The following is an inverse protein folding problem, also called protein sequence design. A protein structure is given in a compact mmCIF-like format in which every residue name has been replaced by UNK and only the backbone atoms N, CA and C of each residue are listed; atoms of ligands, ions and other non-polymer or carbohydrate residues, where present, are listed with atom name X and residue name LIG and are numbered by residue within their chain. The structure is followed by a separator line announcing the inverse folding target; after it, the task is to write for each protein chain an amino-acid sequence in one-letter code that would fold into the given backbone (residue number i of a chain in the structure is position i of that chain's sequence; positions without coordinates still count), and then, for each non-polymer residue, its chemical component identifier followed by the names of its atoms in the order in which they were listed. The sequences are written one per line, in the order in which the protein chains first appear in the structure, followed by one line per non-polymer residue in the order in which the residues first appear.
data_IF_647822861267
#
_entry.id   IF_647822861267
#
_cell.length_a   1.000
_cell.length_b   1.000
_cell.length_c   1.000
_cell.angle_alpha   90.00
_cell.angle_beta   90.00
_cell.angle_gamma   90.00
#
_symmetry.space_group_name_H-M   'P 1'
#
loop_
_entity.id
_entity.type
_entity.pdbx_description
1 polymer ?
#
# COMPACT_ATOMS: atom_id res chain seq x y z
N UNK A 1 20.08 11.10 -9.10
CA UNK A 1 18.73 10.69 -9.64
C UNK A 1 17.67 11.15 -8.00
N UNK A 2 16.80 12.23 -7.95
CA UNK A 2 15.69 12.20 -7.09
C UNK A 2 14.48 12.24 -7.40
N UNK A 3 13.59 11.63 -7.25
CA UNK A 3 12.35 10.73 -8.11
C UNK A 3 10.95 12.24 -6.73
N UNK A 4 11.50 13.27 -6.95
CA UNK A 4 10.14 13.88 -5.82
C UNK A 4 9.29 14.28 -6.70
N UNK A 5 8.22 13.36 -7.05
CA UNK A 5 7.22 13.57 -7.25
C UNK A 5 5.54 13.90 -6.69
N UNK A 6 5.36 15.43 -5.72
CA UNK A 6 4.55 15.57 -4.99
C UNK A 6 3.38 14.47 -5.28
N UNK A 7 3.00 13.55 -4.11
CA UNK A 7 1.64 13.06 -4.48
C UNK A 7 0.71 14.34 -3.70
N UNK A 8 -0.42 14.22 -4.65
CA UNK A 8 -1.26 15.65 -4.56
C UNK A 8 -2.11 15.08 -3.57
N UNK A 9 -1.67 14.64 -2.32
CA UNK A 9 -2.46 14.38 -1.32
C UNK A 9 -4.45 14.87 -0.99
N UNK A 10 -5.28 14.70 -1.67
CA UNK A 10 -6.85 14.69 -1.95
C UNK A 10 -7.21 14.55 -0.61
N UNK A 11 -7.18 15.72 0.35
CA UNK A 11 -7.76 15.31 1.04
C UNK A 11 -9.60 15.64 1.18
N UNK A 12 -10.45 14.47 0.36
CA UNK A 12 -11.17 14.25 1.00
C UNK A 12 -12.01 13.08 1.91
N UNK A 13 -12.83 13.92 2.98
CA UNK A 13 -13.02 13.22 4.03
C UNK A 13 -13.93 11.74 3.62
N UNK A 14 -14.18 11.81 2.25
CA UNK A 14 -14.78 10.67 1.96
C UNK A 14 -14.07 9.20 1.22
N UNK A 15 -14.26 8.19 1.47
CA UNK A 15 -13.69 7.19 0.80
C UNK A 15 -13.29 6.63 -0.02
N UNK A 16 -12.15 6.35 -0.93
CA UNK A 16 -12.03 6.13 -1.63
C UNK A 16 -11.30 4.88 -2.23
N UNK A 17 -10.94 4.42 -3.19
CA UNK A 17 -10.88 3.41 -4.00
C UNK A 17 -8.92 3.79 -3.76
N UNK A 18 -8.10 2.61 -3.58
CA UNK A 18 -6.68 3.39 -2.98
C UNK A 18 -6.29 1.50 -4.11
N UNK A 19 -5.06 1.98 -5.03
CA UNK A 19 -4.38 0.86 -4.96
C UNK A 19 -2.81 1.03 -4.49
N UNK A 20 -2.25 -0.47 -3.81
CA UNK A 20 -0.78 0.13 -3.07
C UNK A 20 0.04 -1.20 -3.82
N UNK A 21 0.87 -0.73 -4.06
CA UNK A 21 2.04 -1.36 -5.15
C UNK A 21 2.69 -1.92 -4.52
N UNK A 22 2.90 -3.27 -3.87
CA UNK A 22 4.12 -4.08 -3.65
C UNK A 22 3.25 -4.25 -1.48
N UNK A 23 3.22 -5.39 -1.62
CA UNK A 23 2.82 -6.20 -0.30
C UNK A 23 3.70 -6.59 0.46
N UNK A 24 5.43 -5.56 0.70
CA UNK A 24 6.08 -5.61 1.74
C UNK A 24 5.69 -5.06 2.65
N UNK A 25 6.67 -4.93 4.07
CA UNK A 25 6.25 -4.47 5.09
C UNK A 25 5.54 -2.67 5.23
N UNK A 26 6.04 -2.34 4.35
CA UNK A 26 5.43 -0.41 4.08
C UNK A 26 4.43 -0.72 3.35
N UNK A 27 3.96 -1.46 2.33
CA UNK A 27 2.44 -1.79 1.43
C UNK A 27 1.40 -1.82 2.73
N UNK A 28 1.90 -3.27 3.01
CA UNK A 28 0.89 -3.87 4.09
C UNK A 28 0.45 -3.32 5.35
N UNK A 29 1.43 -2.27 5.76
CA UNK A 29 1.22 -1.27 6.99
C UNK A 29 0.41 0.13 6.60
N UNK A 30 0.50 0.56 5.10
CA UNK A 30 0.14 1.51 4.42
C UNK A 30 -1.39 0.80 4.17
N UNK A 31 -1.87 -0.12 3.46
CA UNK A 31 -3.31 -0.78 2.98
C UNK A 31 -3.87 -1.29 4.19
N UNK A 32 -3.50 -1.39 5.64
CA UNK A 32 -4.29 -1.61 6.91
C UNK A 32 -5.03 -0.38 7.50
N UNK A 33 -3.44 0.79 7.19
CA UNK A 33 -3.91 2.07 7.90
C UNK A 33 -5.28 2.53 7.27
N UNK A 34 -5.11 2.79 5.94
CA UNK A 34 -6.10 2.78 4.75
C UNK A 34 -7.59 2.53 4.70
N UNK A 35 -7.79 1.11 5.20
CA UNK A 35 -8.53 0.22 5.56
C UNK A 35 -9.32 0.88 6.60
N UNK A 36 -8.63 0.63 7.65
CA UNK A 36 -8.89 1.32 9.04
C UNK A 36 -9.70 2.49 9.02
N UNK A 37 -8.77 3.29 7.57
CA UNK A 37 -9.57 4.96 7.57
C UNK A 37 -10.81 4.98 6.96
N UNK A 38 -11.64 3.35 6.57
CA UNK A 38 -12.78 3.85 5.64
C UNK A 38 -12.74 3.26 4.50
N UNK A 39 -11.09 3.40 3.75
CA UNK A 39 -11.31 3.07 2.30
C UNK A 39 -11.15 2.06 1.46
N UNK A 40 -11.78 1.56 0.31
CA UNK A 40 -11.56 0.35 -0.59
C UNK A 40 -10.22 0.36 -0.66
N UNK A 41 -9.23 -0.31 -0.59
CA UNK A 41 -7.82 -0.85 -0.75
C UNK A 41 -7.51 -1.89 -1.62
N UNK A 42 -7.11 -2.27 -2.49
CA UNK A 42 -6.52 -3.30 -3.12
C UNK A 42 -4.89 -3.35 -3.18
N UNK A 43 -4.40 -4.43 -3.01
CA UNK A 43 -2.69 -4.31 -2.30
C UNK A 43 -2.11 -5.17 -3.58
N UNK A 44 -1.22 -4.75 -4.76
CA UNK A 44 -0.47 -5.64 -5.81
C UNK A 44 0.93 -6.28 -5.63
N UNK A 45 1.27 -7.07 -5.57
CA UNK A 45 2.32 -7.62 -5.11
C UNK A 45 2.83 -8.75 -6.34
N UNK A 46 4.34 -8.44 -6.54
CA UNK A 46 4.25 -9.34 -8.19
C UNK A 46 5.12 -10.37 -7.76
N UNK A 47 5.51 -10.83 -6.73
CA UNK A 47 5.62 -12.30 -6.14
C UNK A 47 4.73 -13.08 -6.00
N UNK A 48 4.61 -14.59 -5.83
CA UNK A 48 3.25 -15.28 -5.37
C UNK A 48 3.03 -15.26 -3.62
N UNK A 49 4.09 -14.46 -2.72
CA UNK A 49 4.04 -14.31 -1.45
C UNK A 49 4.08 -13.08 -0.75
N UNK A 50 3.42 -12.16 0.07
CA UNK A 50 3.26 -11.01 0.86
C UNK A 50 4.83 -11.02 1.64
N UNK A 51 5.18 -10.10 2.03
CA UNK A 51 6.15 -9.69 2.75
C UNK A 51 7.50 -9.37 2.36
N UNK A 52 7.95 -9.75 0.90
CA UNK A 52 9.12 -10.16 0.11
C UNK A 52 10.13 -10.31 1.42
N UNK A 53 10.57 -8.98 2.01
CA UNK A 53 11.95 -8.75 2.78
C UNK A 53 11.93 -9.57 3.91
N UNK A 54 10.78 -9.50 4.47
CA UNK A 54 10.50 -10.84 5.76
C UNK A 54 10.35 -12.25 5.20
N UNK A 55 10.43 -12.46 3.95
CA UNK A 55 10.07 -13.63 3.48
C UNK A 55 10.65 -14.94 4.33
N UNK A 56 10.10 -15.20 4.95
CA UNK A 56 9.91 -16.77 5.76
C UNK A 56 10.52 -18.17 4.45
N UNK A 57 11.52 -18.77 4.82
CA UNK A 57 11.80 -19.98 3.46
C UNK A 57 11.17 -21.21 4.73
N UNK A 58 10.04 -22.23 4.49
CA UNK A 58 9.88 -23.22 4.54
C UNK A 58 10.17 -24.66 3.98
#
# INVERSE_FOLDING_TARGET
MAFSRQVAATRSGEPVHIEVIGAGPAGLTAAHGLVQAGNDVTALEAGDAAGWAALTIR
#
